data_IF_104330612109
#
_entry.id   IF_104330612109
#
_cell.length_a   1.000
_cell.length_b   1.000
_cell.length_c   1.000
_cell.angle_alpha   90.00
_cell.angle_beta   90.00
_cell.angle_gamma   90.00
#
_symmetry.space_group_name_H-M   'P 1'
#
loop_
_entity.id
_entity.type
_entity.pdbx_description
1 polymer ?
#
# COMPACT_ATOMS: atom_id res chain seq x y z
N UNK A 1 -30.93 -17.94 7.98
CA UNK A 1 -29.50 -16.93 7.85
C UNK A 1 -29.63 -15.83 7.82
N UNK A 2 -29.07 -15.13 9.37
CA UNK A 2 -29.10 -14.07 9.92
C UNK A 2 -27.79 -13.39 8.77
N UNK A 3 -28.35 -12.40 8.13
CA UNK A 3 -27.41 -11.27 7.21
C UNK A 3 -26.47 -10.43 8.50
N UNK A 4 -25.48 -11.24 8.21
CA UNK A 4 -24.22 -11.00 8.81
C UNK A 4 -24.33 -9.41 8.63
N UNK A 5 -23.91 -8.24 9.59
CA UNK A 5 -23.96 -6.97 9.26
C UNK A 5 -23.07 -6.73 8.57
N UNK A 6 -22.63 -6.94 7.17
CA UNK A 6 -21.30 -6.50 6.53
C UNK A 6 -20.30 -5.69 7.21
N UNK A 7 -20.55 -3.99 7.84
CA UNK A 7 -19.97 -3.71 9.14
C UNK A 7 -19.27 -3.73 10.15
N UNK A 8 -19.83 -5.14 11.02
CA UNK A 8 -19.37 -5.50 11.91
C UNK A 8 -19.44 -6.84 12.30
N UNK A 9 -18.17 -7.37 12.22
CA UNK A 9 -17.68 -8.82 12.05
C UNK A 9 -16.63 -9.02 13.19
N UNK A 10 -16.90 -10.25 14.48
CA UNK A 10 -15.82 -10.83 14.93
C UNK A 10 -14.39 -10.35 14.27
N UNK A 11 -14.39 -10.42 13.50
CA UNK A 11 -12.56 -10.29 12.55
C UNK A 11 -12.29 -8.76 13.01
N UNK A 12 -13.28 -7.99 12.33
CA UNK A 12 -13.32 -6.19 12.85
C UNK A 12 -12.83 -6.35 14.31
N UNK A 13 -13.34 -6.51 15.25
CA UNK A 13 -13.70 -6.99 16.98
C UNK A 13 -12.30 -6.80 17.28
N UNK A 14 -11.50 -8.45 16.93
CA UNK A 14 -10.26 -8.65 17.64
C UNK A 14 -9.21 -7.45 16.28
N UNK A 15 -9.60 -7.23 15.46
CA UNK A 15 -8.22 -5.79 15.13
C UNK A 15 -8.33 -4.33 15.75
N UNK A 16 -9.97 -4.43 15.90
CA UNK A 16 -10.31 -3.22 17.06
C UNK A 16 -9.20 -3.12 18.69
N UNK A 17 -9.53 -4.27 19.04
CA UNK A 17 -8.49 -4.45 20.24
C UNK A 17 -7.05 -4.45 19.45
N UNK A 18 -6.10 -5.50 18.65
CA UNK A 18 -5.01 -4.97 18.50
C UNK A 18 -4.67 -4.10 18.36
N UNK A 19 -5.29 -2.97 17.16
CA UNK A 19 -5.13 -1.65 16.87
C UNK A 19 -5.30 -0.33 18.58
N UNK A 20 -6.26 -0.98 19.47
CA UNK A 20 -6.18 -0.25 20.84
C UNK A 20 -5.33 -0.55 21.54
N UNK A 21 -4.33 -1.62 21.40
CA UNK A 21 -3.24 -1.85 22.38
C UNK A 21 -2.55 -1.13 21.86
N UNK A 22 -2.26 -0.62 20.49
CA UNK A 22 -0.94 0.56 20.30
C UNK A 22 -0.73 1.55 20.97
N UNK A 23 0.69 1.88 21.54
CA UNK A 23 0.91 2.89 22.37
C UNK A 23 2.39 3.48 21.98
N UNK A 24 2.57 3.27 20.94
CA UNK A 24 3.93 4.19 20.33
C UNK A 24 3.62 4.20 18.55
N UNK A 25 4.39 5.35 18.17
CA UNK A 25 4.02 5.56 16.26
C UNK A 25 4.55 4.29 15.92
N UNK A 26 6.10 4.11 16.88
CA UNK A 26 6.92 3.15 16.10
C UNK A 26 5.87 1.56 16.13
N UNK A 27 5.24 1.16 17.45
CA UNK A 27 4.48 -0.18 17.02
C UNK A 27 3.60 -0.11 15.99
N UNK A 28 3.10 1.15 15.87
CA UNK A 28 2.10 1.73 14.47
C UNK A 28 2.27 1.15 13.28
N UNK A 29 3.90 1.61 13.15
CA UNK A 29 4.67 1.93 11.55
C UNK A 29 4.53 -0.19 11.56
N UNK A 30 5.10 -0.61 12.58
CA UNK A 30 5.45 -1.86 12.24
C UNK A 30 4.24 -2.58 11.67
N UNK A 31 3.24 -2.38 12.86
CA UNK A 31 1.98 -3.09 12.55
C UNK A 31 1.56 -2.25 10.74
N UNK A 32 1.63 -1.54 10.43
CA UNK A 32 1.25 -1.27 9.25
C UNK A 32 1.59 -1.65 8.28
N UNK A 33 2.73 -1.72 8.26
CA UNK A 33 3.71 -2.14 7.37
C UNK A 33 3.69 -3.62 7.50
N UNK A 34 3.53 -4.48 8.16
CA UNK A 34 3.35 -6.06 8.19
C UNK A 34 2.32 -5.91 7.83
N UNK A 35 0.99 -5.44 7.97
CA UNK A 35 -0.43 -5.56 7.77
C UNK A 35 -0.21 -5.17 5.87
N UNK A 36 0.50 -4.15 5.55
CA UNK A 36 0.18 -4.09 4.04
C UNK A 36 1.29 -5.61 3.48
N UNK A 37 2.09 -5.88 3.80
CA UNK A 37 3.16 -6.40 3.44
C UNK A 37 1.77 -8.12 3.03
N UNK A 38 0.85 -8.54 4.47
CA UNK A 38 0.38 -9.76 4.41
C UNK A 38 -0.53 -9.23 3.27
N UNK A 39 -1.62 -8.55 3.23
CA UNK A 39 -3.43 -8.48 3.11
C UNK A 39 -3.29 -7.39 1.96
N UNK A 40 -2.24 -6.32 1.73
CA UNK A 40 -2.78 -5.45 0.70
C UNK A 40 -2.12 -5.90 -0.85
N UNK A 41 -2.31 -5.24 -1.97
CA UNK A 41 -2.00 -5.39 -3.28
C UNK A 41 -2.21 -6.89 -3.77
N UNK A 42 -1.78 -7.06 -5.38
CA UNK A 42 -1.85 -8.41 -5.89
C UNK A 42 -0.89 -9.66 -5.30
N UNK A 43 0.15 -8.56 -4.53
CA UNK A 43 1.29 -9.42 -4.08
C UNK A 43 1.37 -10.07 -2.77
N UNK A 44 0.07 -9.79 -2.27
CA UNK A 44 -0.49 -9.88 -0.95
C UNK A 44 0.48 -11.72 -0.26
N UNK A 45 0.53 -11.82 0.95
CA UNK A 45 0.54 -13.24 1.13
C UNK A 45 -0.02 -14.14 1.39
N UNK A 46 -1.66 -13.46 1.81
CA UNK A 46 -2.46 -14.15 2.09
C UNK A 46 -3.60 -13.55 1.73
N UNK A 47 -4.99 -14.23 1.62
CA UNK A 47 -6.11 -13.66 0.74
C UNK A 47 -7.31 -13.81 2.37
N UNK A 48 -6.86 -14.34 3.74
CA UNK A 48 -7.71 -14.78 4.29
C UNK A 48 -8.81 -13.54 4.89
N UNK A 49 -8.24 -12.28 4.41
CA UNK A 49 -8.74 -10.69 4.93
C UNK A 49 -9.53 -9.87 3.51
N UNK A 50 -9.87 -10.94 2.69
CA UNK A 50 -10.04 -10.22 1.29
C UNK A 50 -10.75 -8.80 1.25
N UNK A 51 -12.05 -9.07 2.28
CA UNK A 51 -13.33 -8.18 2.84
C UNK A 51 -13.21 -7.55 3.43
N UNK A 52 -12.19 -7.82 4.61
CA UNK A 52 -12.36 -6.64 5.54
C UNK A 52 -10.87 -6.06 5.68
N UNK A 53 -9.81 -6.76 4.40
CA UNK A 53 -8.39 -5.58 4.79
C UNK A 53 -8.28 -4.12 4.51
N UNK A 54 -9.31 -3.75 3.68
CA UNK A 54 -9.15 -1.93 3.33
C UNK A 54 -9.65 -1.35 4.75
N UNK A 55 -11.25 -2.30 5.05
CA UNK A 55 -11.33 -1.26 6.69
C UNK A 55 -10.60 -1.64 7.46
N UNK A 56 -10.16 -2.23 8.00
CA UNK A 56 -9.01 -2.59 9.26
C UNK A 56 -7.62 -1.83 8.60
N UNK A 57 -6.92 -1.57 7.61
CA UNK A 57 -5.61 -1.07 7.14
C UNK A 57 -6.29 0.08 7.99
N UNK A 58 -7.45 0.88 7.16
CA UNK A 58 -8.00 2.56 7.56
C UNK A 58 -7.74 2.64 9.06
N UNK A 59 -8.15 1.83 9.73
CA UNK A 59 -8.42 2.02 11.27
C UNK A 59 -6.97 1.83 11.60
N UNK A 60 -5.91 1.31 11.49
CA UNK A 60 -4.38 1.00 11.68
C UNK A 60 -3.84 2.52 11.05
N UNK A 61 -4.25 2.86 9.95
CA UNK A 61 -3.68 4.35 9.62
C UNK A 61 -4.15 5.32 10.43
N UNK A 62 -5.56 5.65 10.30
CA UNK A 62 -5.92 6.22 11.53
C UNK A 62 -5.17 6.15 13.27
N UNK A 63 -4.62 5.03 13.67
CA UNK A 63 -4.58 5.34 14.59
C UNK A 63 -2.79 5.39 14.76
N UNK A 64 -2.18 5.19 13.59
CA UNK A 64 -0.97 5.62 13.49
C UNK A 64 -0.89 7.21 13.61
N UNK A 65 -1.93 7.69 12.31
CA UNK A 65 -1.57 8.85 12.41
C UNK A 65 -2.07 9.85 13.70
N UNK A 66 -2.62 9.11 14.39
CA UNK A 66 -2.96 10.17 16.04
C UNK A 66 -1.67 10.04 17.01
N UNK A 67 -1.00 8.74 16.96
CA UNK A 67 0.10 8.65 17.84
C UNK A 67 1.24 9.45 17.37
N UNK A 68 1.33 9.41 16.05
CA UNK A 68 2.19 10.41 15.56
C UNK A 68 2.02 11.78 16.01
N UNK A 69 0.99 12.30 15.87
CA UNK A 69 0.87 13.67 15.91
C UNK A 69 0.29 13.93 17.30
N UNK A 70 0.49 12.93 18.55
CA UNK A 70 0.83 12.98 19.87
C UNK A 70 2.37 12.95 19.85
N UNK A 71 3.16 12.58 19.34
CA UNK A 71 4.48 11.99 19.99
C UNK A 71 5.32 13.65 18.88
N UNK A 72 4.49 13.98 18.09
CA UNK A 72 4.90 14.93 17.11
C UNK A 72 4.97 16.41 18.11
N UNK A 73 6.32 16.97 18.32
CA UNK A 73 6.29 18.61 19.29
C UNK A 73 5.65 19.85 18.25
N UNK A 74 6.53 19.60 16.80
CA UNK A 74 6.25 20.67 16.25
C UNK A 74 5.52 20.52 15.10
N UNK A 75 4.39 20.98 14.80
CA UNK A 75 3.16 21.23 13.53
C UNK A 75 3.50 20.85 12.41
N UNK A 76 4.79 21.85 12.20
CA UNK A 76 5.35 21.87 11.19
C UNK A 76 5.85 20.39 10.57
N UNK A 77 6.67 19.42 11.84
CA UNK A 77 7.06 18.22 11.22
C UNK A 77 6.02 17.21 10.62
N UNK A 78 5.13 17.43 10.90
CA UNK A 78 3.74 16.57 10.56
C UNK A 78 3.73 16.56 9.14
N UNK A 79 3.92 18.01 8.68
CA UNK A 79 3.86 18.36 7.08
C UNK A 79 5.13 17.71 6.25
N UNK A 80 6.51 18.23 6.66
CA UNK A 80 7.59 18.19 6.38
C UNK A 80 8.80 17.20 6.67
N UNK A 81 8.15 16.05 7.46
CA UNK A 81 8.91 14.40 7.44
C UNK A 81 8.18 13.98 7.22
N UNK A 82 8.87 12.41 6.88
CA UNK A 82 7.86 10.98 7.47
C UNK A 82 7.86 10.67 8.17
N UNK A 83 6.72 9.55 8.52
CA UNK A 83 6.59 9.17 10.47
C UNK A 83 8.07 8.95 11.03
N UNK A 84 8.64 8.21 10.18
CA UNK A 84 9.91 7.60 11.42
C UNK A 84 10.80 9.02 10.75
N UNK A 85 10.56 10.32 10.92
CA UNK A 85 11.66 11.48 10.84
C UNK A 85 12.73 11.62 9.64
N UNK A 86 11.89 11.00 8.14
CA UNK A 86 13.26 11.27 7.01
C UNK A 86 12.50 12.47 6.45
N UNK A 87 13.40 12.80 5.71
CA UNK A 87 13.00 13.69 4.44
C UNK A 87 11.66 13.13 3.42
N UNK A 88 11.11 13.96 2.87
CA UNK A 88 10.35 13.05 2.05
C UNK A 88 10.54 13.32 0.81
N UNK A 89 11.66 14.71 0.16
CA UNK A 89 12.09 14.79 -0.82
C UNK A 89 13.02 13.91 -1.15
N UNK A 90 13.97 13.90 -0.44
CA UNK A 90 14.74 12.27 -0.03
C UNK A 90 14.46 11.25 -0.67
N UNK A 91 13.39 10.53 0.15
CA UNK A 91 12.32 9.17 -0.49
C UNK A 91 11.85 9.60 -1.94
N UNK A 92 10.98 10.30 -2.18
CA UNK A 92 11.08 11.18 -3.62
C UNK A 92 11.84 11.06 -4.43
N UNK A 93 13.17 10.92 -4.55
CA UNK A 93 14.18 11.01 -5.19
C UNK A 93 14.50 9.83 -5.42
N UNK A 94 15.06 8.97 -4.31
CA UNK A 94 14.99 7.40 -4.25
C UNK A 94 14.31 6.39 -5.45
N UNK A 95 12.76 6.73 -4.90
CA UNK A 95 11.74 6.19 -5.50
C UNK A 95 11.49 6.56 -7.03
N UNK A 96 11.97 7.75 -7.49
CA UNK A 96 11.50 8.32 -8.79
C UNK A 96 13.12 7.83 -9.57
N UNK A 97 14.09 7.55 -9.07
CA UNK A 97 15.46 7.15 -9.56
C UNK A 97 15.43 5.43 -9.73
N UNK A 98 14.70 4.87 -8.61
CA UNK A 98 14.23 3.66 -9.09
C UNK A 98 13.46 2.80 -10.01
N UNK A 99 12.57 4.18 -10.62
CA UNK A 99 11.91 3.78 -11.79
C UNK A 99 12.17 4.37 -13.09
N UNK A 100 13.91 4.95 -12.97
CA UNK A 100 14.28 5.40 -14.85
C UNK A 100 14.49 4.67 -15.67
N UNK A 101 15.28 3.58 -15.23
CA UNK A 101 15.69 2.40 -15.88
C UNK A 101 14.41 1.11 -15.99
N UNK A 102 13.74 1.24 -15.80
CA UNK A 102 12.75 0.25 -15.98
C UNK A 102 11.40 0.57 -17.26
N UNK A 103 11.99 -0.45 -18.16
CA UNK A 103 11.22 -0.21 -19.43
C UNK A 103 10.14 -1.63 -19.21
N UNK A 104 10.13 -2.51 -18.26
CA UNK A 104 8.82 -3.74 -18.60
C UNK A 104 7.61 -3.23 -17.16
N UNK A 105 6.69 -3.11 -18.06
CA UNK A 105 5.17 -2.72 -17.27
C UNK A 105 5.12 -4.13 -15.84
N UNK A 106 5.44 -5.10 -16.14
CA UNK A 106 5.72 -5.38 -14.69
C UNK A 106 6.33 -5.47 -14.04
N UNK A 107 7.17 -4.78 -14.17
CA UNK A 107 8.46 -4.57 -13.05
C UNK A 107 7.78 -3.43 -12.39
N UNK A 108 7.59 -2.72 -13.26
CA UNK A 108 6.86 -1.12 -13.23
C UNK A 108 5.85 -1.28 -12.28
N UNK A 109 5.04 -2.06 -12.37
CA UNK A 109 3.46 -2.31 -11.29
C UNK A 109 4.14 -2.97 -10.08
N UNK A 110 5.42 -3.69 -9.74
CA UNK A 110 5.69 -4.15 -8.87
C UNK A 110 6.50 -3.06 -8.29
N UNK A 111 6.99 -2.30 -8.46
CA UNK A 111 7.23 -0.85 -8.23
C UNK A 111 6.53 -0.14 -7.27
N UNK A 112 5.60 0.36 -7.81
CA UNK A 112 4.46 1.13 -7.71
C UNK A 112 3.60 0.41 -6.55
N UNK A 113 3.69 -0.78 -6.74
CA UNK A 113 2.97 -1.66 -5.51
C UNK A 113 3.99 -1.50 -4.14
N UNK A 114 5.26 -1.70 -4.31
CA UNK A 114 6.28 -1.44 -3.13
C UNK A 114 6.41 0.09 -2.72
N UNK A 115 5.85 0.99 -4.00
CA UNK A 115 5.98 2.26 -3.02
C UNK A 115 4.47 2.95 -1.90
N UNK A 116 3.72 1.70 -2.65
CA UNK A 116 2.10 2.57 -1.94
C UNK A 116 2.14 1.89 -0.32
N UNK A 117 2.72 0.52 -0.47
CA UNK A 117 3.15 -0.44 0.71
C UNK A 117 3.76 0.56 1.80
N UNK A 118 4.91 0.97 1.16
CA UNK A 118 5.83 1.65 2.30
C UNK A 118 5.58 3.08 2.32
N UNK A 119 4.84 3.91 1.39
CA UNK A 119 4.69 5.34 1.54
C UNK A 119 3.70 5.70 1.61
N UNK A 120 2.34 4.97 1.73
CA UNK A 120 1.44 5.47 1.39
C UNK A 120 0.67 6.28 3.02
N UNK A 121 0.17 7.21 2.99
CA UNK A 121 -0.05 7.88 4.03
C UNK A 121 -0.70 7.11 5.22
N UNK A 122 -0.64 7.25 6.48
CA UNK A 122 0.36 8.10 7.14
C UNK A 122 1.79 8.00 6.83
N UNK A 123 2.29 6.95 6.39
CA UNK A 123 3.74 7.12 6.38
C UNK A 123 4.61 8.53 5.67
N UNK A 124 4.31 9.09 4.83
CA UNK A 124 4.58 10.08 4.62
C UNK A 124 3.28 11.46 3.92
N UNK A 125 3.63 12.24 4.22
CA UNK A 125 2.76 13.55 3.86
C UNK A 125 2.22 13.26 2.84
N UNK A 126 0.88 13.75 2.41
CA UNK A 126 0.12 13.55 1.07
C UNK A 126 0.76 14.27 0.08
N UNK A 127 1.43 15.70 0.21
CA UNK A 127 1.61 16.68 -0.37
C UNK A 127 2.82 16.05 -1.47
N UNK A 128 3.56 14.99 -0.38
CA UNK A 128 4.91 14.42 -0.98
C UNK A 128 4.21 12.89 -2.29
N UNK A 129 3.75 11.86 -1.29
CA UNK A 129 3.07 10.93 -1.87
C UNK A 129 2.35 10.86 -2.89
N UNK A 130 1.51 12.12 -3.05
CA UNK A 130 0.87 12.29 -4.66
C UNK A 130 1.50 12.41 -6.05
N UNK A 131 2.39 13.35 -6.22
CA UNK A 131 2.87 13.72 -6.72
C UNK A 131 3.93 12.67 -7.27
N UNK A 132 4.56 11.77 -6.85
CA UNK A 132 5.46 10.65 -7.30
C UNK A 132 4.76 9.19 -7.63
N UNK A 133 3.26 9.16 -6.97
CA UNK A 133 2.27 8.56 -7.19
C UNK A 133 1.81 8.65 -8.59
N UNK A 134 2.24 10.01 -9.12
CA UNK A 134 1.33 10.25 -10.35
C UNK A 134 2.09 9.67 -11.21
N UNK A 135 3.51 10.31 -11.34
CA UNK A 135 4.50 10.44 -11.85
C UNK A 135 4.78 8.86 -12.25
N UNK A 136 5.08 7.22 -11.21
CA UNK A 136 5.25 6.39 -11.10
C UNK A 136 4.18 5.79 -12.14
N UNK A 137 2.75 5.98 -11.67
CA UNK A 137 1.63 5.67 -12.51
C UNK A 137 1.93 5.77 -13.82
N UNK A 138 2.02 7.20 -13.87
CA UNK A 138 2.01 7.69 -15.31
C UNK A 138 3.07 6.93 -16.81
N UNK A 139 3.98 6.71 -15.70
CA UNK A 139 5.30 5.54 -16.46
C UNK A 139 4.55 4.66 -16.98
N UNK A 140 3.65 3.70 -15.60
CA UNK A 140 3.49 2.56 -15.40
C UNK A 140 2.62 2.25 -17.09
N UNK A 141 1.33 3.64 -17.08
CA UNK A 141 0.30 3.60 -17.97
C UNK A 141 1.11 3.76 -19.35
N UNK A 142 2.04 4.33 -19.66
CA UNK A 142 3.04 4.35 -21.20
C UNK A 142 3.53 3.03 -21.34
N UNK A 143 4.14 2.12 -20.71
CA UNK A 143 4.51 1.09 -20.38
C UNK A 143 3.90 -0.21 -21.05
N UNK A 144 2.37 -0.21 -20.75
CA UNK A 144 1.06 -0.75 -20.94
C UNK A 144 0.58 -0.89 -22.28
N UNK A 145 0.45 0.85 -22.28
CA UNK A 145 -0.66 0.77 -23.66
C UNK A 145 -0.10 0.41 -24.92
N UNK A 146 1.38 0.09 -25.55
CA UNK A 146 1.61 -0.54 -26.70
C UNK A 146 0.87 -1.72 -26.67
N UNK A 147 1.31 -2.72 -26.09
CA UNK A 147 1.20 -3.62 -25.77
C UNK A 147 -0.26 -4.33 -25.64
N UNK A 148 -1.26 -3.46 -25.16
CA UNK A 148 -2.77 -3.50 -24.22
C UNK A 148 -3.73 -4.72 -25.15
N UNK A 149 -3.90 -4.36 -26.13
CA UNK A 149 -4.23 -5.55 -27.59
C UNK A 149 -3.98 -6.18 -28.17
N UNK A 150 -2.61 -6.31 -28.38
CA UNK A 150 -1.18 -6.78 -29.48
C UNK A 150 -0.89 -8.23 -28.75
N UNK A 151 -0.70 -8.51 -27.32
CA UNK A 151 -0.07 -9.57 -26.66
C UNK A 151 -1.13 -10.63 -26.83
N UNK A 152 -0.94 -11.79 -26.98
CA UNK A 152 -1.65 -12.78 -26.74
C UNK A 152 -1.66 -13.30 -25.58
N UNK A 153 -3.31 -13.85 -25.30
CA UNK A 153 -3.62 -14.50 -23.79
C UNK A 153 -2.61 -14.88 -23.09
N UNK A 154 -2.31 -16.14 -24.06
CA UNK A 154 -1.38 -17.55 -24.06
C UNK A 154 -0.29 -16.55 -23.19
N UNK A 155 0.49 -15.81 -24.05
CA UNK A 155 2.01 -14.99 -23.34
C UNK A 155 1.75 -13.72 -22.17
N UNK A 156 0.32 -13.21 -22.18
CA UNK A 156 0.49 -12.60 -20.93
C UNK A 156 -0.20 -13.74 -19.55
N UNK A 157 -0.60 -14.81 -20.01
CA UNK A 157 -0.80 -15.65 -18.44
C UNK A 157 1.10 -16.10 -17.94
N UNK A 158 1.69 -16.45 -19.30
CA UNK A 158 3.31 -16.82 -18.91
C UNK A 158 3.60 -15.39 -18.21
N UNK A 159 3.52 -14.20 -18.48
CA UNK A 159 3.92 -13.02 -18.10
C UNK A 159 3.55 -12.42 -16.53
N UNK A 160 2.14 -13.11 -16.21
CA UNK A 160 2.06 -12.90 -15.04
C UNK A 160 1.99 -14.19 -14.27
N UNK A 161 2.04 -15.24 -14.46
CA UNK A 161 2.58 -16.30 -13.93
C UNK A 161 1.21 -16.70 -13.34
N UNK A 162 0.11 -16.63 -14.24
CA UNK A 162 -1.22 -17.13 -13.34
C UNK A 162 -1.13 -18.74 -13.76
N UNK A 163 -1.74 -19.14 -12.74
CA UNK A 163 -2.44 -21.01 -12.99
C UNK A 163 -3.32 -21.18 -13.43
N UNK A 164 -3.73 -21.61 -14.60
CA UNK A 164 -4.91 -22.04 -15.20
C UNK A 164 -5.48 -22.65 -14.77
N UNK A 165 -7.22 -22.82 -14.23
CA UNK A 165 -7.73 -23.16 -13.37
C UNK A 165 -9.19 -23.18 -14.54
N UNK A 166 -9.13 -24.25 -14.60
CA UNK A 166 -10.60 -24.74 -15.62
C UNK A 166 -11.47 -25.52 -14.59
N UNK A 167 -12.74 -24.72 -14.93
CA UNK A 167 -14.03 -24.87 -14.00
C UNK A 167 -14.42 -25.30 -15.29
N UNK A 168 -15.13 -27.04 -15.07
CA UNK A 168 -16.56 -26.99 -16.35
C UNK A 168 -17.41 -26.39 -16.29
#
# INVERSE_FOLDING_TARGET
MMAEHWYHTPVRDEWLEKIAALRTVQEGIAMLQQFRKEHTGPDRLTYELKKEANWIESRIEMRVAQLHSEATIANAALLEKTIDGRDPVEITEEWLKKAEDIDCPIEMQRLCTAYRKAWKPPMMPINYFAPVEKKLVSKLLKLRAPNYLTTPVEELRKLHNATLISVQ
#
